data_IF_563286946709
#
_entry.id   IF_563286946709
#
_cell.length_a   1.000
_cell.length_b   1.000
_cell.length_c   1.000
_cell.angle_alpha   90.00
_cell.angle_beta   90.00
_cell.angle_gamma   90.00
#
_symmetry.space_group_name_H-M   'P 1'
#
loop_
_entity.id
_entity.type
_entity.pdbx_description
1 polymer ?
#
# COMPACT_ATOMS: atom_id res chain seq x y z
N UNK A 1 17.07 23.84 -6.41
CA UNK A 1 15.49 23.61 -6.49
C UNK A 1 15.76 23.15 -8.34
N UNK A 2 14.80 22.30 -8.92
CA UNK A 2 14.83 22.26 -9.98
C UNK A 2 14.11 22.85 -10.61
N UNK A 3 14.39 23.33 -12.03
CA UNK A 3 13.38 25.00 -12.81
C UNK A 3 11.63 24.25 -12.47
N UNK A 4 11.96 23.15 -12.89
CA UNK A 4 10.18 22.09 -13.00
C UNK A 4 9.68 22.60 -11.46
N UNK A 5 10.61 22.66 -10.18
CA UNK A 5 10.19 22.38 -8.65
C UNK A 5 9.55 24.24 -8.49
N UNK A 6 10.85 24.88 -9.03
CA UNK A 6 10.19 26.78 -9.03
C UNK A 6 9.01 26.77 -9.49
N UNK A 7 8.71 26.67 -10.96
CA UNK A 7 7.53 26.82 -11.75
C UNK A 7 6.04 26.01 -10.75
N UNK A 8 6.17 25.05 -10.13
CA UNK A 8 5.17 24.47 -9.50
C UNK A 8 5.09 25.31 -8.42
N UNK A 9 5.95 26.13 -7.58
CA UNK A 9 5.86 26.91 -6.54
C UNK A 9 5.43 27.74 -6.65
N UNK A 10 5.57 28.62 -7.50
CA UNK A 10 5.32 30.09 -8.11
C UNK A 10 3.76 29.99 -8.75
N UNK A 11 3.48 28.81 -9.05
CA UNK A 11 1.96 28.56 -10.00
C UNK A 11 1.56 28.30 -8.54
N UNK A 12 1.57 27.44 -7.73
CA UNK A 12 0.68 27.76 -6.15
C UNK A 12 0.88 28.80 -5.57
N UNK A 13 2.04 29.75 -5.33
CA UNK A 13 1.92 30.59 -4.69
C UNK A 13 0.84 31.97 -5.43
N UNK A 14 0.72 32.32 -6.34
CA UNK A 14 -0.60 32.59 -7.27
C UNK A 14 -1.94 32.24 -6.74
N UNK A 15 -2.16 30.68 -7.53
CA UNK A 15 -3.26 30.38 -6.79
C UNK A 15 -3.55 30.34 -5.50
N UNK A 16 -2.93 30.70 -4.25
CA UNK A 16 -2.72 30.52 -2.98
C UNK A 16 -4.20 31.67 -2.31
N UNK A 17 -4.24 32.64 -3.54
CA UNK A 17 -5.41 33.78 -3.04
C UNK A 17 -6.57 33.22 -3.24
N UNK A 18 -7.16 31.98 -3.41
CA UNK A 18 -8.41 31.37 -3.39
C UNK A 18 -8.78 31.61 -4.75
N UNK A 19 -8.64 32.46 -5.37
CA UNK A 19 -9.21 32.75 -6.56
C UNK A 19 -8.67 31.99 -7.75
N UNK A 20 -9.75 31.80 -9.07
CA UNK A 20 -9.31 30.76 -10.12
C UNK A 20 -8.44 31.70 -11.13
N UNK A 21 -7.60 31.63 -11.55
CA UNK A 21 -6.29 31.99 -12.63
C UNK A 21 -5.96 31.17 -13.78
N UNK A 22 -5.99 31.88 -14.76
CA UNK A 22 -6.09 31.41 -15.79
C UNK A 22 -4.62 30.75 -16.52
N UNK A 23 -4.22 30.79 -17.61
CA UNK A 23 -2.68 30.14 -17.60
C UNK A 23 -1.99 31.07 -17.79
N UNK A 24 -2.44 32.27 -18.83
CA UNK A 24 -1.52 33.46 -19.49
C UNK A 24 -1.61 34.17 -17.99
N UNK A 25 -2.36 33.98 -16.58
CA UNK A 25 -2.15 35.27 -15.21
C UNK A 25 -0.81 34.47 -14.84
N UNK A 26 -0.92 32.82 -14.90
CA UNK A 26 0.37 31.67 -14.60
C UNK A 26 1.50 32.77 -15.23
N UNK A 27 1.88 32.43 -16.40
CA UNK A 27 2.92 32.92 -17.43
C UNK A 27 3.07 34.23 -16.81
N UNK A 28 2.22 35.26 -16.91
CA UNK A 28 2.64 36.67 -16.60
C UNK A 28 3.38 36.58 -15.03
N UNK A 29 2.87 35.64 -13.92
CA UNK A 29 3.27 35.80 -12.86
C UNK A 29 4.88 35.40 -12.54
N UNK A 30 5.03 33.83 -13.49
CA UNK A 30 6.32 33.76 -13.64
C UNK A 30 7.11 34.45 -14.59
N UNK A 31 7.17 35.39 -15.20
CA UNK A 31 7.66 36.53 -15.74
C UNK A 31 7.95 37.53 -14.91
N UNK A 32 7.11 37.91 -13.82
CA UNK A 32 7.32 38.83 -12.95
C UNK A 32 7.81 38.39 -11.84
N UNK A 33 7.79 37.14 -11.36
CA UNK A 33 9.02 36.92 -10.47
C UNK A 33 10.16 35.76 -11.34
N UNK A 34 10.59 36.73 -12.40
CA UNK A 34 12.32 36.27 -12.82
C UNK A 34 12.86 34.87 -13.61
N UNK A 35 11.16 33.91 -13.82
CA UNK A 35 11.46 32.57 -14.10
C UNK A 35 10.68 33.13 -15.79
N UNK A 36 11.92 33.44 -16.57
CA UNK A 36 11.36 33.01 -18.02
C UNK A 36 12.09 32.60 -18.85
N UNK A 37 13.14 31.56 -18.50
CA UNK A 37 14.01 30.44 -19.32
C UNK A 37 13.23 29.25 -18.55
N UNK A 38 12.10 29.54 -19.25
CA UNK A 38 11.25 27.56 -19.35
C UNK A 38 10.81 27.17 -20.27
N UNK A 39 10.24 26.38 -21.10
CA UNK A 39 9.78 25.53 -22.02
C UNK A 39 8.24 25.41 -21.92
N UNK A 40 7.48 25.51 -22.56
CA UNK A 40 6.07 25.33 -22.80
C UNK A 40 5.74 23.33 -22.42
N UNK A 41 6.53 23.12 -22.46
CA UNK A 41 6.28 21.74 -21.84
C UNK A 41 7.04 21.69 -20.77
N UNK A 42 7.91 22.55 -20.03
CA UNK A 42 8.06 22.50 -18.62
C UNK A 42 6.97 22.74 -17.84
N UNK A 43 5.93 24.08 -18.39
CA UNK A 43 5.18 24.77 -17.97
C UNK A 43 4.02 23.70 -17.83
N UNK A 44 3.67 23.21 -19.06
CA UNK A 44 2.29 21.98 -19.30
C UNK A 44 2.60 20.66 -18.34
N UNK A 45 4.30 20.41 -18.03
CA UNK A 45 4.81 19.36 -16.80
C UNK A 45 4.21 19.20 -16.11
N UNK A 46 4.79 20.87 -15.27
CA UNK A 46 4.20 21.61 -14.03
C UNK A 46 3.01 21.90 -13.49
N UNK A 47 2.37 22.48 -14.41
CA UNK A 47 0.58 22.20 -14.15
C UNK A 47 -0.25 20.96 -14.46
N UNK A 48 0.20 19.88 -15.17
CA UNK A 48 -0.33 18.82 -15.28
C UNK A 48 0.14 17.93 -13.98
N UNK A 49 1.22 18.08 -13.17
CA UNK A 49 1.93 17.49 -11.99
C UNK A 49 0.92 18.14 -10.92
N UNK A 50 0.79 19.55 -11.10
CA UNK A 50 -0.09 19.84 -9.69
C UNK A 50 -1.50 19.16 -9.55
N UNK A 51 -2.42 19.37 -10.95
CA UNK A 51 -3.54 18.70 -11.16
C UNK A 51 -3.33 16.92 -10.59
N UNK A 52 -2.50 16.24 -11.14
CA UNK A 52 -2.48 14.88 -11.07
C UNK A 52 -2.45 14.49 -9.44
N UNK A 53 -1.89 15.18 -8.74
CA UNK A 53 -1.55 15.62 -7.14
C UNK A 53 -2.54 15.80 -6.71
N UNK A 54 -3.70 16.32 -7.03
CA UNK A 54 -4.89 17.26 -6.56
C UNK A 54 -4.33 18.37 -5.71
N UNK A 55 -3.88 19.17 -6.23
CA UNK A 55 -3.10 20.22 -5.61
C UNK A 55 -3.84 21.76 -6.07
N UNK A 56 -3.77 21.46 -7.47
CA UNK A 56 -4.89 22.58 -8.00
C UNK A 56 -6.04 21.36 -8.65
N UNK A 57 -7.24 22.46 -8.91
CA UNK A 57 -8.13 22.17 -9.68
C UNK A 57 -8.89 22.96 -10.91
N UNK A 58 -9.31 22.40 -11.81
CA UNK A 58 -9.39 22.73 -13.15
C UNK A 58 -11.18 23.23 -13.30
N UNK A 59 -10.74 24.60 -13.46
CA UNK A 59 -12.66 24.99 -13.28
C UNK A 59 -13.01 25.31 -14.41
N UNK A 60 -12.26 26.08 -15.45
CA UNK A 60 -12.64 25.88 -16.96
C UNK A 60 -11.33 25.60 -17.70
N UNK A 61 -11.68 25.85 -19.08
CA UNK A 61 -10.32 25.56 -20.17
C UNK A 61 -9.12 26.79 -19.91
N UNK A 62 -8.73 26.33 -19.42
CA UNK A 62 -7.33 26.94 -18.88
C UNK A 62 -7.48 27.55 -17.59
N UNK A 63 -8.42 27.45 -16.75
CA UNK A 63 -8.68 28.17 -15.73
C UNK A 63 -8.66 27.20 -14.57
N UNK A 64 -7.57 27.26 -13.16
CA UNK A 64 -7.78 26.59 -12.29
C UNK A 64 -7.52 27.42 -10.60
N UNK A 65 -7.66 26.97 -9.90
CA UNK A 65 -7.50 27.11 -8.60
C UNK A 65 -7.27 26.09 -7.36
N UNK A 66 -6.60 26.27 -6.38
CA UNK A 66 -6.07 25.81 -5.48
C UNK A 66 -6.44 24.93 -4.94
N UNK A 67 -6.75 23.83 -4.85
CA UNK A 67 -8.10 22.25 -4.20
C UNK A 67 -8.21 22.92 -2.61
N UNK A 68 -9.58 22.43 -2.63
CA UNK A 68 -9.54 22.81 -0.81
C UNK A 68 -8.95 22.43 0.14
N UNK A 69 -8.09 21.14 -0.04
CA UNK A 69 -7.27 20.46 0.68
C UNK A 69 -5.84 21.30 0.87
N UNK A 70 -5.41 22.00 0.14
CA UNK A 70 -4.35 23.06 -0.25
C UNK A 70 -4.32 24.29 0.12
N UNK A 71 -5.99 24.64 0.39
CA UNK A 71 -6.14 26.35 1.04
C UNK A 71 -5.93 26.30 2.47
N UNK A 72 -5.78 25.20 3.43
CA UNK A 72 -5.38 24.88 4.22
C UNK A 72 -3.71 25.15 4.77
N UNK A 73 -3.26 24.75 3.52
CA UNK A 73 -1.74 24.96 3.62
C UNK A 73 -0.83 26.38 3.44
N UNK A 74 -2.00 27.03 2.61
CA UNK A 74 -1.28 28.28 2.13
C UNK A 74 -1.66 29.78 3.19
N UNK A 75 -2.45 30.02 4.21
CA UNK A 75 -2.78 30.44 5.13
C UNK A 75 -1.76 30.84 6.19
N UNK A 76 -0.25 31.90 5.57
CA UNK A 76 -0.42 33.13 6.50
C UNK A 76 1.34 33.34 5.93
N UNK A 77 0.76 35.03 5.88
CA UNK A 77 1.96 36.50 5.54
C UNK A 77 2.97 36.07 4.53
N UNK A 78 3.86 34.82 3.79
CA UNK A 78 5.00 34.81 3.74
C UNK A 78 5.22 34.35 2.18
N UNK A 79 4.09 33.57 2.16
CA UNK A 79 4.22 32.96 0.50
C UNK A 79 5.07 31.41 0.36
N UNK A 80 5.50 31.06 1.39
CA UNK A 80 6.09 30.00 1.61
C UNK A 80 4.94 28.55 2.07
N UNK A 81 5.29 27.84 1.25
CA UNK A 81 4.73 26.16 1.55
C UNK A 81 5.08 25.55 3.15
N UNK A 82 4.08 25.70 4.24
CA UNK A 82 4.03 24.84 5.30
C UNK A 82 4.32 23.29 5.03
N UNK A 83 5.04 22.75 6.33
CA UNK A 83 4.76 21.46 6.37
C UNK A 83 3.64 21.00 7.22
N UNK A 84 3.37 19.90 6.85
CA UNK A 84 1.79 19.10 7.41
C UNK A 84 2.27 18.51 8.75
N UNK A 85 1.46 18.93 10.14
CA UNK A 85 1.46 18.39 11.02
C UNK A 85 -0.08 17.60 11.17
N UNK A 86 -0.21 16.26 11.66
CA UNK A 86 -0.98 15.53 11.86
C UNK A 86 -1.49 15.56 12.87
N UNK A 87 -2.61 15.97 13.55
CA UNK A 87 -2.42 16.50 15.14
C UNK A 87 -3.83 15.05 15.60
N UNK A 88 -3.25 13.92 16.31
CA UNK A 88 -4.04 12.87 16.77
C UNK A 88 -4.40 13.08 18.16
N UNK A 89 -5.72 12.88 18.47
CA UNK A 89 -6.10 12.93 19.73
C UNK A 89 -7.40 12.95 20.04
N UNK A 90 -8.07 12.76 20.96
CA UNK A 90 -9.60 11.85 21.40
C UNK A 90 -10.49 12.69 21.55
N UNK A 91 -11.48 12.10 20.34
CA UNK A 91 -12.30 12.47 20.27
C UNK A 91 -13.64 11.62 21.06
N UNK A 92 -13.80 13.29 21.84
CA UNK A 92 -14.76 13.00 23.35
C UNK A 92 -16.06 13.71 22.45
N UNK A 93 -17.27 13.38 23.50
CA UNK A 93 -18.47 13.63 22.95
C UNK A 93 -18.27 15.39 23.11
N UNK A 94 -19.46 15.57 22.38
CA UNK A 94 -19.72 17.21 22.53
C UNK A 94 -19.75 17.86 23.89
N UNK A 95 -19.01 18.99 24.30
CA UNK A 95 -19.73 19.36 25.50
C UNK A 95 -18.77 18.18 26.59
N UNK A 96 -18.13 17.44 26.86
CA UNK A 96 -16.94 16.61 26.93
C UNK A 96 -16.39 17.12 28.03
N UNK A 97 -15.59 16.66 28.70
CA UNK A 97 -14.13 16.83 29.48
C UNK A 97 -12.71 16.59 28.37
N UNK A 98 -12.79 15.47 28.15
CA UNK A 98 -12.36 14.76 27.04
C UNK A 98 -12.00 15.74 25.47
N UNK A 99 -13.46 16.20 25.42
CA UNK A 99 -13.39 17.47 23.97
C UNK A 99 -12.88 18.47 24.39
N UNK A 100 -13.45 18.76 25.81
CA UNK A 100 -12.84 20.36 26.39
C UNK A 100 -11.60 20.04 25.84
N UNK A 101 -10.68 19.16 26.87
CA UNK A 101 -9.35 19.50 27.04
C UNK A 101 -8.85 19.42 25.54
N UNK A 102 -9.05 18.14 24.55
CA UNK A 102 -8.39 18.08 23.56
C UNK A 102 -8.34 19.37 22.63
N UNK A 103 -9.47 19.85 22.35
CA UNK A 103 -9.72 21.20 21.56
C UNK A 103 -9.05 22.75 22.48
N UNK A 104 -8.53 22.36 24.04
CA UNK A 104 -7.83 23.58 24.30
C UNK A 104 -6.46 23.19 24.45
N UNK A 105 -5.88 21.73 24.21
CA UNK A 105 -4.49 21.62 24.00
C UNK A 105 -4.36 22.02 22.56
N UNK A 106 -5.01 21.30 21.56
CA UNK A 106 -4.77 21.93 20.36
C UNK A 106 -4.75 23.20 19.79
N UNK A 107 -5.81 24.32 20.61
CA UNK A 107 -5.86 25.57 20.39
C UNK A 107 -5.10 26.31 21.08
N UNK A 108 -4.72 26.30 22.24
CA UNK A 108 -3.48 26.79 22.98
C UNK A 108 -1.97 26.19 22.99
N UNK A 109 -1.82 25.16 22.83
CA UNK A 109 -0.40 24.50 22.56
C UNK A 109 -0.08 24.22 21.22
N UNK A 110 -0.61 23.15 20.86
CA UNK A 110 -0.49 22.22 19.50
C UNK A 110 -0.28 23.24 18.56
N UNK A 111 -1.50 23.95 17.57
CA UNK A 111 -1.47 24.95 16.89
C UNK A 111 -0.63 26.35 16.45
N UNK A 112 -0.50 27.00 17.74
CA UNK A 112 0.60 27.98 17.51
C UNK A 112 2.32 27.26 17.68
N UNK A 113 2.40 26.76 18.35
CA UNK A 113 3.71 25.41 18.26
C UNK A 113 3.95 25.25 16.45
N UNK A 114 3.12 24.39 16.02
CA UNK A 114 2.96 24.38 14.41
C UNK A 114 3.21 25.42 13.83
N UNK A 115 2.40 26.79 13.73
CA UNK A 115 2.66 27.85 13.09
C UNK A 115 3.68 28.18 12.86
N UNK A 116 4.18 28.29 14.23
CA UNK A 116 6.20 29.22 14.75
C UNK A 116 6.65 28.31 13.96
N UNK A 117 6.56 26.76 13.79
CA UNK A 117 7.67 25.92 13.24
C UNK A 117 7.27 25.61 11.91
N UNK A 118 6.85 26.48 11.06
CA UNK A 118 6.05 26.32 9.82
C UNK A 118 5.18 25.27 9.13
N UNK A 119 4.70 25.02 10.38
CA UNK A 119 3.76 23.43 10.20
C UNK A 119 2.32 23.90 10.09
N UNK A 120 1.49 23.64 9.28
CA UNK A 120 0.38 23.58 9.53
C UNK A 120 -0.01 22.08 10.08
N UNK A 121 -0.90 22.26 11.20
CA UNK A 121 -1.48 21.65 12.23
C UNK A 121 -2.95 21.52 11.40
N UNK A 122 -3.25 19.78 11.60
CA UNK A 122 -4.66 19.63 11.46
C UNK A 122 -5.23 18.60 11.79
N UNK A 123 -6.28 18.48 12.02
CA UNK A 123 -7.35 17.29 12.88
C UNK A 123 -8.05 16.40 11.73
N UNK A 124 -8.23 15.70 12.04
CA UNK A 124 -9.54 14.73 11.06
C UNK A 124 -10.75 15.28 11.36
N UNK A 125 -11.39 16.26 12.43
CA UNK A 125 -12.55 16.84 11.99
C UNK A 125 -12.22 17.99 11.02
N UNK A 126 -11.22 18.48 11.28
CA UNK A 126 -11.06 19.28 9.74
C UNK A 126 -10.90 19.26 8.33
N UNK A 127 -11.24 17.92 8.36
CA UNK A 127 -11.11 16.81 7.02
C UNK A 127 -12.41 17.42 6.27
N UNK A 128 -12.24 18.26 4.76
CA UNK A 128 -13.75 18.69 4.25
C UNK A 128 -13.85 18.05 3.51
N UNK A 129 -14.04 16.47 3.33
CA UNK A 129 -13.82 15.37 2.36
C UNK A 129 -15.01 14.16 2.19
N UNK A 130 -15.29 14.26 1.01
CA UNK A 130 -16.80 13.09 0.50
C UNK A 130 -15.98 11.66 1.03
N UNK A 131 -14.68 11.80 1.36
CA UNK A 131 -14.18 10.30 1.40
C UNK A 131 -14.54 9.22 2.43
N UNK A 132 -13.38 8.47 2.32
CA UNK A 132 -13.69 7.33 3.82
C UNK A 132 -12.74 8.11 4.81
N UNK A 133 -13.53 8.95 5.91
CA UNK A 133 -12.19 9.27 7.11
C UNK A 133 -11.16 8.16 7.45
N UNK A 134 -11.64 7.12 7.39
CA UNK A 134 -10.42 6.13 8.09
C UNK A 134 -9.56 6.08 7.52
N UNK A 135 -9.51 6.29 5.75
CA UNK A 135 -8.43 5.91 4.86
C UNK A 135 -7.61 7.10 4.90
N UNK A 136 -8.32 8.41 5.41
CA UNK A 136 -7.58 9.75 5.16
C UNK A 136 -6.79 10.12 6.49
N UNK A 137 -7.40 9.47 7.18
CA UNK A 137 -6.21 9.60 8.82
C UNK A 137 -5.49 8.35 8.53
N UNK A 138 -5.65 7.34 7.53
CA UNK A 138 -4.47 6.02 7.36
C UNK A 138 -3.24 6.90 6.53
N UNK A 139 -4.06 7.98 5.34
CA UNK A 139 -3.32 8.58 4.59
C UNK A 139 -2.35 9.85 5.47
N UNK A 140 -3.11 10.63 5.70
CA UNK A 140 -2.42 11.22 7.23
C UNK A 140 -1.50 10.74 7.37
N UNK A 141 -1.52 9.93 8.93
CA UNK A 141 -0.35 9.26 9.54
C UNK A 141 0.64 8.51 8.60
N UNK A 142 0.92 8.13 7.39
CA UNK A 142 1.66 7.64 6.38
C UNK A 142 2.55 8.96 5.97
N UNK A 143 1.51 10.44 5.65
CA UNK A 143 2.53 11.24 4.53
C UNK A 143 3.10 12.42 4.97
N UNK A 144 2.74 12.64 6.69
CA UNK A 144 2.16 14.39 7.14
C UNK A 144 4.02 14.36 7.86
N UNK A 145 4.84 14.85 7.80
CA UNK A 145 5.90 15.24 8.13
C UNK A 145 6.29 14.81 9.63
N UNK A 146 5.09 15.23 10.04
CA UNK A 146 5.08 15.31 11.79
C UNK A 146 3.72 15.18 12.15
N UNK A 147 3.68 13.85 12.85
CA UNK A 147 2.44 13.61 13.82
C UNK A 147 2.58 14.12 15.51
N UNK A 148 1.64 14.91 16.38
CA UNK A 148 1.58 15.10 17.49
C UNK A 148 0.34 14.12 18.07
N UNK A 149 0.53 13.62 18.71
CA UNK A 149 -0.21 12.67 19.42
C UNK A 149 -1.02 12.81 20.54
N UNK A 150 -2.12 13.12 21.43
CA UNK A 150 -2.04 13.05 22.86
C UNK A 150 -2.71 12.16 23.42
N UNK A 151 -1.89 11.27 24.03
CA UNK A 151 -2.48 10.31 24.71
C UNK A 151 -3.26 10.10 26.43
N UNK A 152 -3.76 11.37 26.17
CA UNK A 152 -4.53 11.38 27.26
C UNK A 152 -6.13 10.99 27.68
N UNK A 153 -6.34 10.42 28.83
CA UNK A 153 -7.20 10.23 28.80
C UNK A 153 -7.26 8.07 27.99
N UNK A 154 -6.04 7.95 28.08
CA UNK A 154 -5.69 6.09 26.89
C UNK A 154 -6.47 5.93 26.02
N UNK A 155 -6.96 6.58 25.35
CA UNK A 155 -7.77 6.42 23.82
C UNK A 155 -7.42 5.31 23.17
N UNK A 156 -7.77 4.05 22.82
CA UNK A 156 -7.38 3.25 22.24
C UNK A 156 -7.33 2.93 20.80
N UNK A 157 -8.48 4.34 20.36
CA UNK A 157 -8.05 4.90 19.14
C UNK A 157 -6.28 5.48 18.54
N UNK A 158 -6.12 6.61 19.37
CA UNK A 158 -4.88 7.02 19.45
C UNK A 158 -4.19 6.51 19.22
N UNK A 159 -3.85 5.29 20.31
CA UNK A 159 -2.86 4.25 20.43
C UNK A 159 -2.79 3.55 19.11
N UNK A 160 -4.10 2.71 18.55
CA UNK A 160 -4.02 2.35 17.10
C UNK A 160 -2.94 3.10 15.97
N UNK A 161 -3.04 4.40 16.14
CA UNK A 161 -3.10 5.52 15.13
C UNK A 161 -1.63 5.93 15.20
N UNK A 162 -0.63 5.99 16.51
CA UNK A 162 0.52 5.79 16.63
C UNK A 162 1.10 4.58 16.53
N UNK A 163 0.58 3.37 16.61
CA UNK A 163 1.07 2.34 16.36
C UNK A 163 0.82 2.13 15.04
N UNK A 164 -0.04 2.83 13.80
CA UNK A 164 0.18 2.65 12.80
C UNK A 164 1.03 3.56 12.24
N UNK A 165 1.31 4.88 12.79
CA UNK A 165 2.29 5.39 12.38
C UNK A 165 3.85 5.17 12.85
N UNK A 166 4.00 4.19 13.81
CA UNK A 166 5.51 3.82 14.00
C UNK A 166 6.19 3.00 13.00
N UNK A 167 5.33 2.67 12.17
CA UNK A 167 5.97 1.66 10.76
C UNK A 167 6.59 3.06 9.63
N UNK A 168 6.14 3.97 9.95
CA UNK A 168 6.57 5.09 8.63
C UNK A 168 8.09 5.72 9.52
N UNK A 169 8.45 5.19 10.17
CA UNK A 169 9.73 6.04 11.34
C UNK A 169 9.65 7.55 11.14
N UNK A 170 8.49 8.60 10.72
CA UNK A 170 8.52 10.04 10.63
C UNK A 170 8.55 10.57 11.65
N UNK A 171 8.95 11.20 12.21
CA UNK A 171 8.91 12.00 13.50
C UNK A 171 7.53 12.42 13.87
N UNK A 172 7.42 11.88 14.97
CA UNK A 172 6.25 11.89 16.23
C UNK A 172 6.43 12.71 17.73
N UNK A 173 5.36 13.38 18.14
CA UNK A 173 5.70 13.64 18.96
C UNK A 173 4.37 13.30 19.76
N UNK A 174 4.72 12.78 21.10
CA UNK A 174 3.42 12.22 22.42
C UNK A 174 3.12 13.10 23.37
N UNK A 175 2.08 13.79 23.46
CA UNK A 175 1.59 14.25 24.70
C UNK A 175 0.46 13.61 25.71
N UNK A 176 0.91 13.75 26.90
CA UNK A 176 -0.16 13.80 27.98
C UNK A 176 -0.32 14.70 29.04
N UNK A 177 -1.55 14.54 29.65
CA UNK A 177 -1.91 15.26 31.28
C UNK A 177 -0.48 14.93 31.94
N UNK A 178 -0.64 16.14 32.60
CA UNK A 178 0.45 15.73 33.86
C UNK A 178 -0.40 14.98 34.71
N UNK A 179 0.20 14.03 35.60
CA UNK A 179 0.26 13.20 36.51
C UNK A 179 -0.33 11.84 35.78
N UNK A 180 -0.62 12.02 34.50
CA UNK A 180 -1.26 10.47 33.79
C UNK A 180 -0.27 9.52 33.77
N UNK A 181 -0.60 8.65 33.97
CA UNK A 181 0.47 7.02 33.68
C UNK A 181 -0.19 6.84 32.31
N UNK A 182 0.78 6.61 31.49
CA UNK A 182 0.98 6.31 30.12
C UNK A 182 0.90 4.05 30.44
N UNK A 183 0.26 2.96 29.73
CA UNK A 183 0.29 1.98 29.66
C UNK A 183 1.66 1.72 29.22
N UNK A 184 1.84 0.51 29.79
CA UNK A 184 3.88 -0.05 30.03
C UNK A 184 4.08 -0.03 28.63
N UNK A 185 3.04 -0.74 27.37
CA UNK A 185 3.25 -0.99 26.39
C UNK A 185 3.70 0.51 25.48
N UNK A 186 3.67 1.53 26.01
CA UNK A 186 4.28 2.72 25.61
C UNK A 186 5.10 3.81 26.44
N UNK A 187 5.20 3.13 27.29
CA UNK A 187 6.13 4.12 28.49
C UNK A 187 7.10 3.67 28.00
N UNK A 188 7.94 3.45 27.05
CA UNK A 188 9.45 3.58 26.92
C UNK A 188 9.86 4.52 25.74
N UNK A 189 8.13 4.70 25.32
CA UNK A 189 8.13 6.06 24.49
C UNK A 189 7.92 7.22 25.04
N UNK A 190 9.14 8.23 24.75
CA UNK A 190 9.00 9.57 24.97
C UNK A 190 7.84 10.79 24.54
N UNK A 191 7.07 10.99 26.01
CA UNK A 191 5.99 11.68 25.97
C UNK A 191 6.09 13.21 26.79
N UNK A 192 5.67 14.22 26.27
CA UNK A 192 5.72 15.33 27.05
C UNK A 192 4.60 15.53 27.80
N UNK A 193 4.73 16.44 29.33
CA UNK A 193 3.53 16.19 29.40
C UNK A 193 3.10 18.37 29.91
N UNK A 194 1.97 17.97 29.31
CA UNK A 194 1.55 19.39 29.56
C UNK A 194 0.24 19.79 30.86
N UNK A 195 -0.12 20.64 31.13
CA UNK A 195 -0.83 21.20 31.96
C UNK A 195 -1.92 22.45 31.81
N UNK A 196 -3.17 22.30 31.44
CA UNK A 196 -3.68 23.14 30.79
C UNK A 196 -4.29 24.31 32.18
N UNK A 197 -4.25 24.59 33.58
CA UNK A 197 -4.65 25.23 34.41
C UNK A 197 -3.16 25.90 34.71
N UNK A 198 -2.14 25.60 34.65
CA UNK A 198 -0.82 26.38 34.83
C UNK A 198 0.13 26.65 33.66
N UNK A 199 -0.14 27.96 33.19
CA UNK A 199 0.43 29.33 32.28
C UNK A 199 1.61 28.72 32.02
N UNK A 200 2.41 28.63 33.55
CA UNK A 200 4.31 28.56 33.08
C UNK A 200 4.51 27.48 32.72
N UNK A 201 3.69 26.16 33.17
CA UNK A 201 3.73 24.74 32.10
C UNK A 201 3.29 24.95 30.74
N UNK A 202 2.14 25.51 30.35
CA UNK A 202 1.99 25.93 29.46
C UNK A 202 3.03 26.47 28.45
N UNK A 203 3.70 27.36 28.87
CA UNK A 203 4.70 28.24 28.12
C UNK A 203 6.07 27.37 27.84
N UNK A 204 6.52 26.08 29.35
CA UNK A 204 7.20 25.63 28.88
C UNK A 204 7.14 24.22 28.26
N UNK A 205 5.99 24.05 27.91
CA UNK A 205 6.10 23.07 26.88
C UNK A 205 5.79 23.31 25.92
N UNK A 206 5.07 24.66 25.53
CA UNK A 206 5.29 24.70 23.88
C UNK A 206 6.98 25.34 23.49
N UNK A 207 7.55 25.93 24.01
CA UNK A 207 9.32 26.00 24.40
C UNK A 207 10.25 24.38 24.10
N UNK A 208 9.28 23.58 24.87
CA UNK A 208 9.99 22.68 24.75
C UNK A 208 9.93 21.57 23.42
N UNK A 209 8.51 21.41 22.79
CA UNK A 209 7.71 21.49 21.48
C UNK A 209 8.40 21.89 20.34
N UNK A 210 8.30 23.06 20.72
CA UNK A 210 9.11 23.99 19.74
C UNK A 210 10.91 23.72 19.21
N UNK A 211 11.45 23.36 20.20
CA UNK A 211 12.90 22.78 20.17
C UNK A 211 12.74 21.32 19.61
N UNK A 212 12.05 20.08 20.09
CA UNK A 212 12.24 19.32 19.44
C UNK A 212 11.67 19.23 18.34
N UNK A 213 10.76 19.90 17.42
CA UNK A 213 10.33 19.93 16.12
C UNK A 213 11.60 20.53 15.40
N UNK A 214 12.14 21.65 15.51
CA UNK A 214 13.16 21.81 14.97
C UNK A 214 14.73 21.11 14.98
N UNK A 215 14.94 20.14 15.73
CA UNK A 215 15.05 19.20 16.15
C UNK A 215 15.40 17.86 14.97
N UNK A 216 13.84 17.59 14.78
CA UNK A 216 13.56 16.65 13.90
C UNK A 216 14.26 17.11 12.64
N UNK A 217 15.27 15.72 11.93
CA UNK A 217 15.10 15.64 10.50
C UNK A 217 14.18 15.28 9.79
N UNK A 218 13.71 16.15 9.08
CA UNK A 218 12.09 15.80 8.27
C UNK A 218 12.81 15.68 6.99
N UNK A 219 12.79 14.79 5.90
CA UNK A 219 12.58 14.57 4.96
C UNK A 219 12.38 15.56 3.91
N UNK A 220 13.38 16.21 3.14
CA UNK A 220 13.19 17.42 2.43
C UNK A 220 11.79 17.08 0.98
N UNK A 221 10.89 17.83 0.94
CA UNK A 221 10.39 17.85 -0.10
C UNK A 221 10.56 16.94 -1.24
N UNK A 222 10.77 15.57 -1.21
CA UNK A 222 10.91 14.68 -2.16
C UNK A 222 9.39 15.07 -2.74
N UNK A 223 9.74 15.44 -4.17
CA UNK A 223 8.37 14.88 -5.34
C UNK A 223 7.40 14.09 -4.73
N UNK A 224 6.62 13.87 -4.94
CA UNK A 224 5.50 12.36 -4.56
C UNK A 224 6.02 11.43 -5.12
N UNK A 225 7.30 11.04 -4.81
CA UNK A 225 7.31 9.39 -5.42
C UNK A 225 5.82 9.08 -5.93
N UNK A 226 5.72 8.65 -7.43
CA UNK A 226 4.47 7.98 -7.45
C UNK A 226 4.01 7.12 -6.46
N UNK A 227 2.97 7.43 -6.04
CA UNK A 227 2.25 6.13 -5.32
C UNK A 227 2.59 5.14 -6.40
N UNK A 228 3.64 4.41 -6.29
CA UNK A 228 3.68 2.75 -6.48
C UNK A 228 3.54 2.32 -4.65
N UNK A 229 1.98 1.76 -5.01
CA UNK A 229 1.60 1.09 -4.62
C UNK A 229 3.01 -0.39 -4.48
N UNK A 230 4.14 -0.31 -3.90
CA UNK A 230 4.88 -1.33 -4.44
C UNK A 230 4.93 -2.22 -3.37
N UNK A 231 5.01 -1.66 -2.07
CA UNK A 231 4.79 -2.72 -1.20
C UNK A 231 3.26 -3.64 -0.81
N UNK A 232 1.99 -3.36 -1.17
CA UNK A 232 0.94 -3.81 -1.57
C UNK A 232 0.96 -4.64 -2.78
N UNK A 233 1.81 -4.01 -3.93
CA UNK A 233 2.01 -4.80 -4.93
C UNK A 233 3.08 -5.99 -5.01
N UNK A 234 4.34 -5.71 -4.48
CA UNK A 234 5.30 -7.00 -3.73
C UNK A 234 4.34 -7.81 -2.86
N UNK A 235 3.66 -7.55 -2.48
CA UNK A 235 2.91 -8.34 -1.34
C UNK A 235 1.90 -9.64 -2.35
N UNK A 236 1.06 -8.72 -2.82
CA UNK A 236 0.05 -9.61 -3.73
C UNK A 236 1.00 -10.07 -5.03
N UNK A 237 1.91 -10.28 -5.30
CA UNK A 237 2.66 -10.42 -6.54
C UNK A 237 3.25 -12.18 -5.52
N UNK A 238 3.76 -11.34 -4.69
CA UNK A 238 4.33 -12.83 -3.86
C UNK A 238 3.73 -13.90 -3.61
N UNK A 239 2.56 -13.31 -3.39
CA UNK A 239 1.00 -14.13 -3.11
C UNK A 239 0.53 -14.74 -4.24
N UNK A 240 0.52 -13.86 -5.55
CA UNK A 240 0.19 -14.80 -7.11
C UNK A 240 1.36 -15.30 -7.24
N UNK A 241 2.70 -15.29 -7.00
CA UNK A 241 3.72 -17.02 -7.62
C UNK A 241 3.47 -17.65 -6.69
N UNK A 242 3.25 -17.05 -5.39
CA UNK A 242 2.99 -18.48 -4.63
C UNK A 242 1.67 -19.54 -4.41
N UNK A 243 0.56 -18.88 -5.15
CA UNK A 243 -0.68 -19.90 -5.67
C UNK A 243 -0.16 -20.09 -7.14
N UNK A 244 0.96 -19.56 -7.79
CA UNK A 244 0.80 -20.16 -9.04
C UNK A 244 1.66 -21.54 -8.93
N UNK A 245 2.58 -21.49 -8.06
CA UNK A 245 3.61 -22.55 -7.59
C UNK A 245 3.10 -23.86 -6.70
N UNK A 246 2.09 -23.23 -6.33
CA UNK A 246 0.54 -24.53 -5.36
C UNK A 246 -0.06 -25.02 -6.45
N UNK A 247 -0.63 -24.27 -7.56
CA UNK A 247 -1.61 -24.68 -9.07
C UNK A 247 -0.65 -25.52 -9.50
N UNK A 248 1.11 -25.48 -9.71
CA UNK A 248 1.61 -26.17 -10.66
C UNK A 248 1.96 -27.35 -10.18
N UNK A 249 2.41 -27.07 -8.71
CA UNK A 249 2.98 -28.58 -8.08
C UNK A 249 1.56 -29.31 -8.04
N UNK A 250 -0.08 -29.20 -8.03
CA UNK A 250 -1.08 -29.75 -7.97
C UNK A 250 -1.55 -30.52 -9.29
N UNK A 251 -0.94 -29.72 -10.29
CA UNK A 251 -1.48 -30.31 -11.73
C UNK A 251 -0.66 -31.02 -11.81
N UNK A 252 0.73 -31.04 -11.52
CA UNK A 252 2.07 -32.51 -12.00
C UNK A 252 1.05 -33.60 -10.79
N UNK A 253 0.53 -33.23 -9.28
CA UNK A 253 0.64 -34.71 -8.74
C UNK A 253 -1.24 -34.94 -9.38
N UNK A 254 -1.86 -34.39 -10.09
CA UNK A 254 -2.83 -35.24 -10.60
C UNK A 254 -2.51 -36.19 -11.51
N UNK A 255 -1.31 -35.23 -12.71
CA UNK A 255 -0.95 -35.95 -13.58
C UNK A 255 -0.22 -37.43 -13.16
N UNK A 256 0.37 -37.28 -12.19
CA UNK A 256 0.96 -38.32 -11.73
C UNK A 256 0.17 -39.48 -11.44
N UNK A 257 -1.31 -39.47 -10.36
CA UNK A 257 -2.18 -39.92 -9.85
C UNK A 257 -2.81 -40.57 -11.13
N UNK A 258 -3.49 -39.60 -11.99
CA UNK A 258 -3.92 -40.67 -13.50
C UNK A 258 -2.86 -41.58 -14.00
N UNK A 259 -1.53 -41.07 -14.09
CA UNK A 259 -0.61 -42.38 -14.49
C UNK A 259 -0.70 -43.83 -13.82
N UNK A 260 -0.61 -43.21 -12.72
CA UNK A 260 -0.31 -44.48 -11.26
C UNK A 260 -2.20 -45.47 -11.84
N UNK A 261 -3.25 -44.60 -11.48
CA UNK A 261 -4.67 -45.04 -12.08
C UNK A 261 -4.70 -45.94 -13.31
N UNK A 262 -3.91 -45.99 -14.04
CA UNK A 262 -4.06 -46.16 -15.69
C UNK A 262 -3.11 -47.34 -15.50
N UNK A 263 -1.98 -47.04 -14.70
CA UNK A 263 -1.21 -48.44 -14.38
C UNK A 263 -2.04 -49.59 -13.87
N UNK A 264 -2.47 -49.21 -12.66
CA UNK A 264 -3.03 -50.10 -11.68
C UNK A 264 -5.03 -50.96 -12.97
N UNK A 265 -4.87 -49.97 -13.16
CA UNK A 265 -6.02 -50.57 -14.44
C UNK A 265 -5.62 -51.78 -15.12
N UNK A 266 -4.58 -51.27 -16.20
CA UNK A 266 -3.81 -52.08 -16.76
C UNK A 266 -3.31 -53.53 -16.24
N UNK A 267 -2.54 -53.58 -15.04
CA UNK A 267 -2.05 -54.83 -14.32
C UNK A 267 -3.63 -55.88 -13.83
N UNK A 268 -3.93 -55.02 -13.48
CA UNK A 268 -5.69 -55.44 -13.42
C UNK A 268 -6.08 -56.43 -14.12
N UNK A 269 -6.21 -55.89 -15.72
CA UNK A 269 -6.47 -55.94 -16.60
C UNK A 269 -5.98 -57.45 -17.12
N UNK A 270 -4.36 -57.08 -17.32
CA UNK A 270 -3.73 -58.54 -17.56
C UNK A 270 -3.68 -59.56 -17.20
N UNK A 271 -3.88 -59.20 -15.48
CA UNK A 271 -3.79 -60.23 -14.31
C UNK A 271 -5.16 -61.44 -14.72
N UNK A 272 -6.08 -61.05 -15.65
CA UNK A 272 -7.20 -61.66 -15.89
C UNK A 272 -7.40 -62.25 -17.11
N UNK A 273 -6.14 -62.08 -17.86
CA UNK A 273 -5.96 -63.10 -19.08
C UNK A 273 -5.42 -64.45 -18.48
N UNK A 274 -6.25 -65.54 -19.09
CA UNK A 274 -5.40 -66.75 -19.26
C UNK A 274 -3.92 -67.19 -20.27
N UNK A 275 -2.75 -67.54 -19.50
CA UNK A 275 -1.92 -67.34 -20.46
C UNK A 275 -1.76 -68.16 -21.87
N UNK A 276 -1.27 -67.79 -23.12
CA UNK A 276 -1.85 -68.04 -23.69
C UNK A 276 -0.36 -69.67 -23.92
N UNK A 277 -1.49 -70.51 -24.48
CA UNK A 277 -1.18 -72.15 -25.01
C UNK A 277 0.12 -71.96 -25.85
N UNK A 278 0.94 -73.11 -25.59
CA UNK A 278 1.64 -73.01 -27.25
C UNK A 278 1.45 -73.20 -28.27
N UNK A 279 1.63 -72.57 -29.48
CA UNK A 279 1.29 -73.35 -30.79
C UNK A 279 1.46 -74.87 -31.24
N UNK A 280 2.34 -75.17 -30.64
CA UNK A 280 2.39 -76.79 -30.58
C UNK A 280 1.25 -77.55 -30.03
N UNK A 281 1.11 -77.41 -28.71
CA UNK A 281 0.06 -77.53 -28.32
C UNK A 281 -1.53 -77.31 -28.93
N UNK A 282 -1.25 -76.44 -29.41
CA UNK A 282 -2.82 -76.07 -29.79
C UNK A 282 -2.91 -77.00 -31.69
N UNK A 283 -1.70 -76.70 -32.36
CA UNK A 283 -1.34 -77.79 -33.63
C UNK A 283 -1.87 -79.29 -33.23
N UNK A 284 -1.21 -79.75 -31.79
CA UNK A 284 -1.56 -80.82 -31.50
C UNK A 284 -2.43 -81.56 -31.16
N UNK A 285 -3.84 -80.17 -30.55
CA UNK A 285 -4.96 -80.59 -30.11
C UNK A 285 -5.66 -80.70 -31.42
N UNK A 286 -5.61 -80.08 -32.54
CA UNK A 286 -6.12 -80.25 -33.62
C UNK A 286 -5.63 -81.45 -34.93
N UNK A 287 -4.37 -81.88 -34.52
CA UNK A 287 -4.29 -83.07 -35.61
C UNK A 287 -4.08 -84.34 -35.30
N UNK A 288 -4.11 -84.41 -33.94
CA UNK A 288 -4.07 -86.02 -33.15
C UNK A 288 -5.31 -86.61 -33.39
N UNK A 289 -6.47 -86.06 -33.51
CA UNK A 289 -8.09 -86.56 -33.71
C UNK A 289 -7.43 -87.01 -34.58
N UNK A 290 -7.28 -86.53 -35.78
CA UNK A 290 -7.43 -86.93 -37.26
C UNK A 290 -6.57 -87.79 -37.54
N UNK A 291 -5.22 -87.52 -37.18
CA UNK A 291 -4.33 -89.53 -36.91
C UNK A 291 -4.91 -90.43 -36.66
N UNK A 292 -5.61 -90.20 -35.29
CA UNK A 292 -5.75 -91.13 -34.61
C UNK A 292 -7.24 -91.92 -35.47
N UNK A 293 -7.84 -91.30 -36.03
CA UNK A 293 -9.26 -91.94 -37.46
C UNK A 293 -8.12 -92.45 -38.43
N UNK A 294 -7.45 -91.87 -38.98
CA UNK A 294 -6.72 -92.36 -40.17
C UNK A 294 -5.46 -92.92 -40.13
N UNK A 295 -4.42 -93.92 -39.43
CA UNK A 295 -3.69 -94.41 -39.08
C UNK A 295 -2.41 -94.53 -40.53
N UNK A 296 -3.31 -94.89 -41.92
CA UNK A 296 -2.14 -94.55 -42.93
C UNK A 296 -1.76 -93.18 -43.20
N UNK A 297 -3.02 -91.90 -43.25
CA UNK A 297 -2.05 -90.97 -43.00
C UNK A 297 -1.07 -90.15 -42.41
N UNK A 298 -1.01 -91.24 -41.26
CA UNK A 298 0.66 -90.70 -40.75
C UNK A 298 1.77 -91.34 -41.82
N UNK A 299 1.23 -92.38 -41.65
CA UNK A 299 2.43 -93.17 -42.80
C UNK A 299 2.65 -92.42 -43.66
N UNK A 300 1.45 -91.79 -44.16
CA UNK A 300 2.08 -90.57 -45.58
C UNK A 300 2.40 -89.28 -45.52
N UNK A 301 2.12 -89.03 -44.35
CA UNK A 301 3.28 -87.97 -44.04
C UNK A 301 4.29 -88.20 -43.32
N UNK A 302 5.29 -89.38 -42.68
CA UNK A 302 5.70 -89.57 -42.13
C UNK A 302 6.54 -89.63 -43.61
N UNK A 303 6.32 -90.74 -44.81
CA UNK A 303 6.81 -90.68 -46.14
C UNK A 303 7.22 -89.02 -46.72
N UNK A 304 6.09 -88.28 -46.60
CA UNK A 304 6.25 -87.19 -46.73
C UNK A 304 7.87 -86.37 -46.41
N UNK A 305 7.69 -86.59 -45.15
CA UNK A 305 8.87 -86.24 -44.17
C UNK A 305 10.19 -86.71 -44.54
N UNK A 306 10.27 -87.86 -45.29
CA UNK A 306 11.57 -88.67 -45.20
C UNK A 306 12.02 -88.10 -47.02
N UNK A 307 10.73 -87.32 -47.59
CA UNK A 307 11.45 -86.80 -48.48
C UNK A 307 11.60 -85.38 -48.77
N UNK A 308 11.68 -84.91 -47.84
CA UNK A 308 12.15 -83.35 -47.41
C UNK A 308 13.25 -83.50 -46.82
N UNK A 309 14.13 -84.36 -46.39
CA UNK A 309 15.43 -84.47 -45.86
C UNK A 309 16.53 -85.00 -46.61
#
# INVERSE_FOLDING_TARGET
>A
MTKSAMIKELIIQLLSDGSPHAVSEMKDYLVEKNMEDYSEGQFAGAVNNLLKNKRIEKIDRGTYRVSGTEMVLTKERNGGFMKRCFVVSPIGDMGSDIRKNADQLYQHIIKPVCEKCGFAAQRVDEFNTSGSITQEILDALNDYELVIADLTGHNPNVFFEIGYRSKSQKPIIHLKRKDEIIPFDVSTIRTFEYDLTDLDMVTATKDRLEQVIKNFKYDEVKEPKKSSNSFENNMIVASLNDIQYKIDVLTEEIKKKENETIKTVIETFNAQKPEPESFETEMMKILMPELLKNPNAADALLKLGEKFK
#
